data_IF_167207782267
#
_entry.id   IF_167207782267
#
_cell.length_a   1.000
_cell.length_b   1.000
_cell.length_c   1.000
_cell.angle_alpha   90.00
_cell.angle_beta   90.00
_cell.angle_gamma   90.00
#
_symmetry.space_group_name_H-M   'P 1'
#
loop_
_entity.id
_entity.type
_entity.pdbx_description
1 polymer ?
#
# COMPACT_ATOMS: atom_id res chain seq x y z
N UNK A 1 17.41 -13.09 11.03
CA UNK A 1 17.28 -12.35 12.78
C UNK A 1 16.36 -12.31 13.01
N UNK A 2 15.14 -12.69 12.99
CA UNK A 2 13.96 -12.42 13.65
C UNK A 2 13.82 -11.14 14.07
N UNK A 3 12.97 -10.22 13.32
CA UNK A 3 12.92 -8.83 14.14
C UNK A 3 11.90 -9.66 15.60
N UNK A 4 12.38 -9.20 16.69
CA UNK A 4 11.79 -9.98 18.04
C UNK A 4 10.39 -9.33 18.16
N UNK A 5 9.45 -10.40 19.03
CA UNK A 5 8.18 -10.01 19.41
C UNK A 5 8.03 -8.85 19.51
N UNK A 6 6.84 -8.01 18.90
CA UNK A 6 6.48 -6.69 18.88
C UNK A 6 6.78 -6.11 20.49
N UNK A 7 7.89 -5.31 20.93
CA UNK A 7 8.00 -4.78 22.06
C UNK A 7 6.98 -4.19 23.00
N UNK A 8 5.71 -3.73 21.95
CA UNK A 8 4.74 -2.99 22.56
C UNK A 8 3.47 -3.78 21.93
N UNK A 9 2.21 -3.28 22.81
CA UNK A 9 0.94 -3.98 22.44
C UNK A 9 0.30 -3.30 21.35
N UNK A 10 0.70 -1.83 20.79
CA UNK A 10 0.89 -0.88 19.92
C UNK A 10 1.44 -1.50 18.56
N UNK A 11 2.55 -1.97 18.71
CA UNK A 11 3.24 -2.41 17.22
C UNK A 11 2.25 -3.40 16.91
N UNK A 12 2.11 -4.62 17.96
CA UNK A 12 1.08 -5.63 17.63
C UNK A 12 0.39 -5.49 16.81
N UNK A 13 -0.82 -4.44 17.07
CA UNK A 13 -1.90 -4.21 17.01
C UNK A 13 -2.11 -3.37 15.28
N UNK A 14 -0.93 -2.74 14.74
CA UNK A 14 -0.29 -2.20 13.77
C UNK A 14 -0.41 -2.88 12.73
N UNK A 15 0.22 -3.77 12.95
CA UNK A 15 0.54 -5.07 12.40
C UNK A 15 -0.52 -5.93 11.63
N UNK A 16 -1.80 -6.14 12.78
CA UNK A 16 -2.76 -7.08 12.73
C UNK A 16 -3.46 -6.51 11.60
N UNK A 17 -3.54 -4.94 11.78
CA UNK A 17 -4.50 -3.80 10.95
C UNK A 17 -4.02 -3.82 9.50
N UNK A 18 -3.19 -3.95 9.62
CA UNK A 18 -1.95 -3.85 7.91
C UNK A 18 -2.36 -5.74 7.29
N UNK A 19 -2.31 -6.95 8.18
CA UNK A 19 -2.61 -8.26 7.60
C UNK A 19 -4.05 -8.27 7.21
N UNK A 20 -5.25 -7.70 7.89
CA UNK A 20 -6.39 -7.72 7.60
C UNK A 20 -6.70 -6.94 6.34
N UNK A 21 -6.20 -6.17 6.03
CA UNK A 21 -6.69 -4.97 4.73
C UNK A 21 -5.73 -5.33 3.40
N UNK A 22 -4.61 -6.26 3.64
CA UNK A 22 -3.52 -6.69 2.26
C UNK A 22 -4.13 -7.25 1.10
N UNK A 23 -5.38 -7.80 1.29
CA UNK A 23 -6.09 -7.96 0.35
C UNK A 23 -7.24 -7.33 -0.73
N UNK A 24 -7.54 -5.93 0.00
CA UNK A 24 -8.23 -5.05 -0.22
C UNK A 24 -7.40 -3.94 -1.32
N UNK A 25 -7.94 -3.60 -2.42
CA UNK A 25 -7.59 -3.04 -3.17
C UNK A 25 -8.02 -1.90 -3.58
N UNK A 26 -7.19 -0.55 -4.25
CA UNK A 26 -8.01 0.59 -4.68
C UNK A 26 -7.00 1.19 -5.59
N UNK A 27 -7.63 2.07 -6.06
CA UNK A 27 -6.62 2.59 -7.59
C UNK A 27 -6.05 3.65 -7.13
N UNK A 28 -4.76 4.15 -7.08
CA UNK A 28 -3.87 4.64 -6.69
C UNK A 28 -3.07 5.47 -7.87
N UNK A 29 -3.01 6.71 -7.78
CA UNK A 29 -2.64 7.57 -8.75
C UNK A 29 -1.70 8.94 -8.21
N UNK A 30 -0.85 9.06 -9.05
CA UNK A 30 0.05 10.20 -8.43
C UNK A 30 -0.78 11.43 -8.41
N UNK A 31 -0.54 11.99 -6.99
CA UNK A 31 -0.83 13.43 -6.93
C UNK A 31 -0.66 14.23 -7.73
N UNK A 32 0.10 14.99 -8.59
CA UNK A 32 0.17 15.91 -9.32
C UNK A 32 -0.60 15.61 -10.63
N UNK A 33 -0.49 15.07 -11.25
CA UNK A 33 -1.27 14.21 -12.25
C UNK A 33 -3.10 14.88 -11.80
N UNK A 34 -3.30 14.52 -10.44
CA UNK A 34 -4.72 14.55 -10.31
C UNK A 34 -4.71 16.30 -10.09
N UNK A 35 -3.57 17.02 -9.68
CA UNK A 35 -3.97 18.34 -9.43
C UNK A 35 -3.55 19.18 -10.50
N UNK A 36 -2.91 18.50 -11.60
CA UNK A 36 -3.02 18.90 -13.17
C UNK A 36 -4.72 18.48 -13.42
N UNK A 37 -5.28 17.82 -13.74
CA UNK A 37 -6.67 17.35 -13.90
C UNK A 37 -7.45 18.60 -12.98
N UNK A 38 -7.46 18.25 -11.86
CA UNK A 38 -8.20 19.82 -11.44
C UNK A 38 -7.78 21.03 -11.72
N UNK A 39 -6.47 21.65 -12.08
CA UNK A 39 -6.63 22.63 -13.41
C UNK A 39 -7.06 22.53 -14.42
N UNK A 40 -6.90 21.94 -14.82
CA UNK A 40 -7.69 21.63 -16.76
C UNK A 40 -9.48 21.54 -16.23
N UNK A 41 -9.77 21.09 -15.31
CA UNK A 41 -11.15 21.14 -14.81
C UNK A 41 -11.69 22.62 -15.01
N UNK A 42 -10.98 23.62 -14.49
CA UNK A 42 -11.16 25.17 -14.52
C UNK A 42 -11.21 25.99 -15.80
N UNK A 43 -10.56 25.49 -16.53
CA UNK A 43 -10.30 26.04 -17.98
C UNK A 43 -11.36 25.50 -19.04
N UNK A 44 -11.87 24.65 -18.66
CA UNK A 44 -13.25 24.46 -19.43
C UNK A 44 -14.31 25.41 -19.57
N UNK A 45 -15.18 25.40 -20.93
CA UNK A 45 -15.89 26.40 -21.54
C UNK A 45 -17.14 26.16 -20.60
N UNK A 46 -17.36 25.15 -20.11
CA UNK A 46 -19.21 24.76 -19.31
C UNK A 46 -18.15 23.89 -18.49
N UNK A 47 -18.95 24.33 -17.21
CA UNK A 47 -19.06 23.02 -15.78
C UNK A 47 -19.22 22.17 -15.95
N UNK A 48 -18.92 20.77 -15.54
CA UNK A 48 -19.25 19.57 -15.40
C UNK A 48 -18.38 18.88 -14.40
N UNK A 49 -19.26 17.46 -14.18
CA UNK A 49 -18.52 16.37 -13.35
C UNK A 49 -17.39 15.90 -14.05
N UNK A 50 -16.60 15.78 -13.27
CA UNK A 50 -15.41 14.41 -13.29
C UNK A 50 -14.64 13.57 -12.31
N UNK A 51 -14.74 12.42 -13.27
CA UNK A 51 -14.17 11.21 -12.17
C UNK A 51 -12.52 11.40 -13.05
N UNK A 52 -12.06 11.74 -12.02
CA UNK A 52 -10.06 11.01 -11.71
C UNK A 52 -9.88 10.14 -11.32
N UNK A 53 -8.88 8.99 -12.40
CA UNK A 53 -8.67 7.18 -11.87
C UNK A 53 -7.52 7.19 -12.71
N UNK A 54 -6.87 6.32 -11.84
CA UNK A 54 -5.75 5.55 -13.05
C UNK A 54 -6.93 4.40 -14.23
N UNK A 55 -7.87 4.04 -13.65
CA UNK A 55 -8.32 2.51 -13.85
C UNK A 55 -8.06 1.42 -13.99
N UNK A 56 -6.80 0.97 -12.92
CA UNK A 56 -5.94 0.22 -12.53
C UNK A 56 -5.88 0.34 -11.07
N UNK A 57 -6.26 -0.87 -10.74
CA UNK A 57 -6.74 -1.79 -8.92
C UNK A 57 -5.36 -2.49 -8.43
N UNK A 58 -4.82 -1.74 -7.54
CA UNK A 58 -3.49 -2.46 -6.91
C UNK A 58 -4.11 -2.76 -5.62
N UNK A 59 -3.81 -3.99 -5.07
CA UNK A 59 -3.76 -4.26 -3.86
C UNK A 59 -2.96 -4.02 -2.93
N UNK A 60 -3.25 -3.58 -1.11
CA UNK A 60 -2.57 -3.40 -0.31
C UNK A 60 -0.88 -3.77 -0.09
N UNK A 61 -1.47 -5.83 -0.38
CA UNK A 61 -0.19 -6.43 -0.66
C UNK A 61 0.88 -5.97 -1.75
N UNK A 62 0.19 -5.67 -2.82
CA UNK A 62 1.04 -5.73 -3.39
C UNK A 62 1.42 -4.32 -4.11
N UNK A 63 0.85 -3.28 -3.18
CA UNK A 63 1.75 -1.71 -2.89
C UNK A 63 2.74 -2.22 -2.15
N UNK A 64 2.66 -2.60 -0.78
CA UNK A 64 3.66 -3.06 0.20
C UNK A 64 4.91 -3.72 -0.51
N UNK A 65 4.65 -4.98 -1.60
CA UNK A 65 5.77 -5.66 -2.29
C UNK A 65 6.47 -5.04 -3.12
N UNK A 66 5.72 -3.70 -3.56
CA UNK A 66 6.61 -3.00 -4.56
C UNK A 66 7.49 -1.78 -3.83
N UNK A 67 6.53 -1.11 -2.65
CA UNK A 67 7.23 -0.18 -1.82
C UNK A 67 8.68 -0.71 -1.42
N UNK A 68 8.59 -2.00 -0.94
CA UNK A 68 9.73 -2.37 -0.05
C UNK A 68 10.49 -3.10 -1.21
N UNK A 69 10.37 -3.45 -2.08
CA UNK A 69 11.23 -3.91 -3.52
C UNK A 69 12.39 -2.50 -3.72
N UNK A 70 11.87 -1.30 -4.16
CA UNK A 70 12.48 0.07 -4.19
C UNK A 70 14.20 0.05 -2.72
N UNK A 71 13.51 -0.41 -1.83
CA UNK A 71 14.59 -0.42 -1.02
C UNK A 71 15.20 -1.44 -0.66
N UNK A 72 15.23 -2.86 -1.42
CA UNK A 72 16.14 -4.28 -1.08
C UNK A 72 15.54 -4.82 -0.39
N UNK A 73 14.19 -4.66 0.30
CA UNK A 73 13.09 -5.60 1.39
C UNK A 73 12.50 -6.04 0.81
N UNK A 74 12.64 -7.86 0.55
CA UNK A 74 11.76 -8.99 -0.06
C UNK A 74 10.67 -9.01 1.09
N UNK A 75 8.93 -8.87 1.13
CA UNK A 75 8.30 -9.20 1.96
C UNK A 75 8.21 -10.84 1.51
N UNK A 76 8.21 -11.56 2.79
CA UNK A 76 7.64 -12.92 3.14
C UNK A 76 6.02 -12.79 3.64
N UNK A 77 4.94 -13.52 3.35
CA UNK A 77 3.40 -13.57 3.58
C UNK A 77 3.32 -14.67 4.36
N UNK A 78 3.51 -14.79 5.29
CA UNK A 78 3.39 -16.27 6.39
C UNK A 78 2.13 -16.59 7.13
N UNK A 79 0.92 -17.56 5.89
CA UNK A 79 -0.20 -17.95 6.68
C UNK A 79 0.39 -19.08 8.22
N UNK A 80 -0.21 -17.62 9.18
CA UNK A 80 -0.28 -18.73 10.46
C UNK A 80 -1.91 -19.17 10.39
N UNK A 81 -2.18 -20.10 11.32
CA UNK A 81 -3.15 -20.74 11.08
C UNK A 81 -4.23 -20.24 12.38
N UNK A 82 -4.10 -19.21 12.90
CA UNK A 82 -4.55 -17.78 13.59
C UNK A 82 -4.36 -16.82 12.87
N UNK A 83 -5.39 -16.33 11.67
CA UNK A 83 -5.48 -14.79 11.23
C UNK A 83 -4.41 -13.76 11.05
N UNK A 84 -3.46 -13.99 11.13
CA UNK A 84 -2.02 -13.41 10.81
C UNK A 84 -0.99 -13.56 10.13
N UNK A 85 -1.09 -12.46 9.18
CA UNK A 85 0.37 -12.74 8.20
C UNK A 85 1.39 -12.42 9.40
N UNK A 86 2.53 -13.00 9.00
CA UNK A 86 3.90 -12.49 9.39
C UNK A 86 4.22 -11.96 8.49
N UNK A 87 4.95 -10.92 8.47
CA UNK A 87 5.89 -10.66 7.60
C UNK A 87 7.09 -10.24 7.69
N UNK A 88 7.92 -11.40 7.22
CA UNK A 88 9.38 -11.01 6.92
C UNK A 88 10.06 -10.48 5.98
N UNK A 89 10.45 -9.28 6.27
CA UNK A 89 11.57 -8.69 6.14
C UNK A 89 12.92 -8.86 5.98
N UNK A 90 13.21 -9.50 4.41
CA UNK A 90 14.66 -10.27 4.33
C UNK A 90 15.24 -8.85 3.60
N UNK A 91 15.88 -8.68 4.11
CA UNK A 91 17.32 -7.70 3.00
C UNK A 91 17.95 -8.54 2.51
N UNK A 92 17.79 -8.10 1.18
CA UNK A 92 18.73 -8.72 -0.04
C UNK A 92 20.44 -8.51 0.12
N UNK A 93 21.16 -9.40 0.20
CA UNK A 93 23.14 -8.85 0.04
C UNK A 93 23.44 -7.34 -0.66
N UNK A 94 23.88 -6.85 -0.09
CA UNK A 94 23.80 -5.69 -0.82
C UNK A 94 25.00 -5.47 -1.90
#
# INVERSE_FOLDING_TARGET
MWLNKPTSIAQARRARQLAKNSARSYDWGHAREYVEGMSRMLQQDKPDGHVLATGETTSVGQFLERAFADVNITLEWKASGVDWLRLRVRCLPC
#
